data_IF_416872736334
#
_entry.id   IF_416872736334
#
_cell.length_a   1.000
_cell.length_b   1.000
_cell.length_c   1.000
_cell.angle_alpha   90.00
_cell.angle_beta   90.00
_cell.angle_gamma   90.00
#
_symmetry.space_group_name_H-M   'P 1'
#
loop_
_entity.id
_entity.type
_entity.pdbx_description
1 polymer ?
#
# COMPACT_ATOMS: atom_id res chain seq x y z
N UNK A 1 17.43 19.00 -19.85
CA UNK A 1 16.26 19.78 -18.90
C UNK A 1 14.93 19.38 -19.02
N UNK A 2 14.93 18.47 -17.67
CA UNK A 2 13.34 17.73 -18.26
C UNK A 2 12.10 18.84 -16.90
N UNK A 3 11.57 19.29 -18.28
CA UNK A 3 10.50 20.28 -17.24
C UNK A 3 9.16 19.30 -17.19
N UNK A 4 8.95 18.91 -15.71
CA UNK A 4 7.71 18.67 -15.48
C UNK A 4 6.52 19.37 -15.44
N UNK A 5 5.65 18.57 -16.26
CA UNK A 5 4.15 19.24 -16.45
C UNK A 5 3.28 18.31 -16.21
N UNK A 6 2.20 19.30 -15.62
CA UNK A 6 1.01 18.50 -15.21
C UNK A 6 0.52 17.67 -16.32
N UNK A 7 0.00 16.59 -16.26
CA UNK A 7 -0.74 15.29 -17.69
C UNK A 7 -2.61 16.18 -17.59
N UNK A 8 -2.74 16.69 -18.15
CA UNK A 8 -4.22 17.52 -18.54
C UNK A 8 -5.03 16.40 -19.13
N UNK A 9 -4.74 15.46 -19.20
CA UNK A 9 -5.72 13.80 -19.63
C UNK A 9 -5.24 12.52 -19.39
N UNK A 10 -5.62 11.88 -18.54
CA UNK A 10 -5.30 10.74 -18.28
C UNK A 10 -5.94 10.13 -19.31
N UNK A 11 -4.58 8.95 -20.34
CA UNK A 11 -4.43 8.59 -21.25
C UNK A 11 -4.85 7.25 -20.40
N UNK A 12 -5.68 5.82 -21.18
CA UNK A 12 -5.57 4.58 -20.98
C UNK A 12 -4.59 4.24 -20.84
N UNK A 13 -3.95 3.93 -21.12
CA UNK A 13 -1.86 3.54 -20.67
C UNK A 13 -1.97 3.76 -19.51
N UNK A 14 -1.80 4.82 -18.80
CA UNK A 14 -1.26 5.17 -17.35
C UNK A 14 -2.06 5.08 -16.39
N UNK A 15 -3.53 4.53 -16.53
CA UNK A 15 -4.11 3.72 -15.62
C UNK A 15 -3.20 2.31 -15.63
N UNK A 16 -2.52 1.84 -16.23
CA UNK A 16 -2.07 0.75 -15.55
C UNK A 16 -0.95 0.74 -15.56
N UNK A 17 0.11 1.13 -16.60
CA UNK A 17 1.39 1.52 -16.36
C UNK A 17 2.23 2.90 -14.96
N UNK A 18 1.02 3.35 -14.54
CA UNK A 18 1.57 3.78 -13.21
C UNK A 18 1.46 2.81 -12.05
N UNK A 19 0.43 2.82 -12.03
CA UNK A 19 0.65 1.49 -10.92
C UNK A 19 1.29 0.48 -10.69
N UNK A 20 1.62 -0.35 -12.01
CA UNK A 20 2.75 -0.79 -12.00
C UNK A 20 4.18 -0.56 -11.43
N UNK A 21 4.61 0.37 -12.36
CA UNK A 21 5.92 1.43 -12.11
C UNK A 21 5.97 1.62 -10.52
N UNK A 22 4.68 1.82 -10.14
CA UNK A 22 5.05 2.24 -8.53
C UNK A 22 4.79 0.89 -7.61
N UNK A 23 4.58 -0.74 -7.83
CA UNK A 23 4.42 -1.61 -7.40
C UNK A 23 6.00 -2.11 -7.70
N UNK A 24 6.40 -1.79 -8.87
CA UNK A 24 7.95 -2.29 -9.04
C UNK A 24 9.28 -1.25 -8.24
N UNK A 25 8.80 0.48 -8.39
CA UNK A 25 9.78 1.21 -7.43
C UNK A 25 9.50 0.54 -5.88
N UNK A 26 8.47 0.27 -5.45
CA UNK A 26 8.00 -0.39 -4.02
C UNK A 26 8.76 -1.19 -3.86
N UNK A 27 9.02 -2.59 -4.38
CA UNK A 27 9.50 -4.07 -4.82
C UNK A 27 11.15 -3.65 -4.49
N UNK A 28 11.40 -3.17 -5.41
CA UNK A 28 13.09 -2.52 -5.65
C UNK A 28 13.73 -2.02 -4.03
N UNK A 29 12.81 -1.11 -3.33
CA UNK A 29 13.16 -0.53 -2.17
C UNK A 29 12.98 -0.96 -1.01
N UNK A 30 12.07 -2.19 -0.96
CA UNK A 30 12.14 -3.35 0.46
C UNK A 30 13.20 -4.56 0.02
N UNK A 31 13.31 -3.95 -1.57
CA UNK A 31 14.72 -5.52 -1.70
C UNK A 31 15.59 -4.54 -1.52
N UNK A 32 16.08 -3.43 -1.35
CA UNK A 32 17.36 -2.63 -0.79
C UNK A 32 17.63 -2.76 0.60
N UNK A 33 16.17 -1.75 1.06
CA UNK A 33 15.58 -1.53 2.53
C UNK A 33 16.79 -3.36 3.43
N UNK A 34 16.12 -4.54 2.95
CA UNK A 34 16.51 -5.95 3.55
C UNK A 34 18.02 -6.56 3.32
N UNK A 35 18.10 -5.92 1.99
CA UNK A 35 19.72 -5.71 1.95
C UNK A 35 20.28 -5.29 2.80
N UNK A 36 20.62 -3.97 3.41
CA UNK A 36 21.12 -2.56 3.95
C UNK A 36 20.73 -3.32 5.48
N UNK A 37 19.66 -4.01 5.91
CA UNK A 37 19.29 -4.25 7.42
C UNK A 37 20.68 -6.10 7.40
N UNK A 38 21.04 -6.36 6.07
CA UNK A 38 21.89 -7.92 5.94
C UNK A 38 20.67 -9.01 6.07
N UNK A 39 19.53 -9.06 5.60
CA UNK A 39 18.76 -9.79 5.23
C UNK A 39 18.73 -10.17 4.19
N UNK A 40 18.51 -11.68 3.92
CA UNK A 40 17.99 -12.25 2.63
C UNK A 40 17.02 -11.29 2.07
N UNK A 41 16.89 -10.71 0.81
CA UNK A 41 15.44 -9.83 0.62
C UNK A 41 14.45 -10.81 -0.19
N UNK A 42 14.95 -11.67 -1.02
CA UNK A 42 14.38 -13.00 -1.57
C UNK A 42 13.38 -13.32 -0.49
N UNK A 43 14.13 -14.23 0.59
CA UNK A 43 13.60 -14.48 1.29
C UNK A 43 12.34 -13.95 1.92
N UNK A 44 12.35 -12.38 2.23
CA UNK A 44 11.88 -11.24 3.06
C UNK A 44 11.01 -10.87 2.60
N UNK A 45 11.01 -11.19 0.72
CA UNK A 45 9.62 -10.74 -0.13
C UNK A 45 8.89 -12.14 0.21
N UNK A 46 9.41 -13.30 -0.12
CA UNK A 46 8.70 -14.48 0.18
C UNK A 46 7.95 -14.58 1.45
N UNK A 47 8.11 -14.16 2.01
CA UNK A 47 7.88 -14.16 3.96
C UNK A 47 6.33 -12.93 3.74
N UNK A 48 6.70 -11.68 2.97
CA UNK A 48 5.76 -11.28 3.27
C UNK A 48 4.32 -11.48 2.38
N UNK A 49 4.78 -11.42 0.95
CA UNK A 49 3.32 -11.95 0.18
C UNK A 49 3.36 -13.31 0.35
N UNK A 50 3.94 -14.39 -0.08
CA UNK A 50 3.82 -16.18 -0.15
C UNK A 50 3.32 -16.61 1.11
N UNK A 51 4.11 -16.35 1.92
CA UNK A 51 3.64 -17.40 3.51
C UNK A 51 2.21 -17.17 4.09
N UNK A 52 1.59 -15.58 4.10
CA UNK A 52 0.51 -15.77 4.54
C UNK A 52 -0.65 -15.93 3.84
N UNK A 53 -0.53 -16.74 2.70
CA UNK A 53 -1.40 -17.55 1.66
C UNK A 53 -1.11 -18.74 2.16
N UNK A 54 -0.28 -19.22 2.28
CA UNK A 54 -0.06 -20.58 2.89
C UNK A 54 -0.84 -21.05 3.78
N UNK A 55 -1.67 -20.59 4.57
CA UNK A 55 -2.24 -21.12 5.79
C UNK A 55 -3.44 -20.31 5.71
N UNK A 56 -4.75 -20.88 6.09
CA UNK A 56 -5.76 -20.42 6.73
C UNK A 56 -5.81 -19.14 7.83
N UNK A 57 -4.78 -19.61 9.00
CA UNK A 57 -5.03 -18.42 9.90
C UNK A 57 -3.65 -17.27 9.31
N UNK A 58 -2.71 -17.15 8.42
CA UNK A 58 -2.34 -16.12 7.48
C UNK A 58 -3.44 -15.64 6.95
N UNK A 59 -4.28 -16.16 5.99
CA UNK A 59 -5.45 -15.61 4.94
C UNK A 59 -6.30 -14.92 5.85
N UNK A 60 -6.64 -15.67 7.58
CA UNK A 60 -7.84 -15.07 8.25
C UNK A 60 -7.02 -13.61 8.35
N UNK A 61 -5.49 -13.34 8.83
CA UNK A 61 -4.62 -11.73 9.54
C UNK A 61 -4.74 -11.12 7.87
N UNK A 62 -4.30 -11.84 7.34
CA UNK A 62 -4.81 -10.88 5.57
C UNK A 62 -6.25 -10.13 5.49
N UNK A 63 -6.94 -10.85 5.63
CA UNK A 63 -8.55 -9.84 5.45
C UNK A 63 -8.85 -9.12 6.97
N UNK A 64 -8.54 -9.50 8.05
CA UNK A 64 -8.65 -8.70 9.33
C UNK A 64 -7.85 -7.51 9.04
N UNK A 65 -6.81 -6.81 8.27
CA UNK A 65 -6.18 -6.10 7.91
C UNK A 65 -6.45 -5.43 6.94
N UNK A 66 -6.96 -6.38 5.82
CA UNK A 66 -6.96 -5.69 4.29
C UNK A 66 -8.41 -5.04 4.61
N UNK A 67 -10.16 -5.33 5.65
CA UNK A 67 -10.72 -4.89 5.40
C UNK A 67 -11.09 -3.37 6.00
N UNK A 68 -10.20 -2.74 7.10
CA UNK A 68 -10.86 -2.07 7.23
C UNK A 68 -10.00 -1.13 6.04
N UNK A 69 -8.49 -1.27 5.57
CA UNK A 69 -8.12 -0.21 4.46
C UNK A 69 -9.14 -0.25 3.22
N UNK A 70 -9.56 -1.59 2.79
CA UNK A 70 -10.72 -1.25 1.78
C UNK A 70 -11.61 -0.33 2.17
N UNK A 71 -12.52 -0.52 3.43
CA UNK A 71 -13.21 0.29 3.74
C UNK A 71 -13.18 1.97 3.52
N UNK A 72 -11.78 2.10 4.01
CA UNK A 72 -11.59 3.75 3.41
C UNK A 72 -11.18 4.26 2.22
N UNK A 73 -10.46 2.78 1.70
CA UNK A 73 -10.21 3.37 -0.05
C UNK A 73 -11.82 3.47 -1.09
N UNK A 74 -12.75 2.77 -0.20
CA UNK A 74 -14.08 2.97 -1.25
C UNK A 74 -14.59 4.56 -0.49
N UNK A 75 -14.56 4.48 0.76
CA UNK A 75 -14.77 6.23 1.30
C UNK A 75 -13.91 7.23 0.96
N UNK A 76 -12.21 6.91 0.50
CA UNK A 76 -12.19 7.99 -0.49
C UNK A 76 -12.16 8.57 -1.90
N UNK A 77 -12.60 7.52 -2.50
CA UNK A 77 -12.76 7.15 -3.50
C UNK A 77 -14.28 7.92 -4.58
N UNK A 78 -15.20 8.08 -3.26
CA UNK A 78 -15.78 9.08 -3.29
C UNK A 78 -15.68 10.56 -2.95
N UNK A 79 -14.45 10.94 -1.97
CA UNK A 79 -13.75 11.94 -1.56
C UNK A 79 -13.22 12.93 -2.93
N UNK A 80 -12.27 11.91 -3.42
CA UNK A 80 -11.38 12.40 -4.42
C UNK A 80 -12.21 12.71 -5.89
N UNK A 81 -13.31 11.90 -6.07
CA UNK A 81 -14.41 12.62 -7.04
C UNK A 81 -15.09 14.34 -6.92
N UNK A 82 -15.43 14.31 -5.54
CA UNK A 82 -15.39 15.50 -4.80
C UNK A 82 -14.63 16.95 -4.82
N UNK A 83 -13.14 16.58 -5.07
CA UNK A 83 -11.99 16.84 -5.54
C UNK A 83 -11.06 17.09 -3.65
N UNK A 84 -11.66 16.55 -2.86
CA UNK A 84 -11.25 16.16 -1.50
C UNK A 84 -9.97 15.50 -1.68
N UNK A 85 -8.94 15.80 -1.07
CA UNK A 85 -7.64 14.37 -1.10
C UNK A 85 -7.12 14.38 -0.07
N UNK A 86 -7.09 13.07 0.20
CA UNK A 86 -6.29 12.66 1.62
C UNK A 86 -5.18 11.53 0.86
N UNK A 87 -3.74 12.06 1.92
CA UNK A 87 -3.14 10.78 1.46
C UNK A 87 -2.81 10.23 2.72
N UNK A 88 -3.06 10.50 3.90
CA UNK A 88 -2.43 10.08 5.41
C UNK A 88 -3.66 8.73 5.83
N UNK A 89 -4.71 8.69 4.89
CA UNK A 89 -5.54 7.53 5.74
C UNK A 89 -5.55 6.76 6.21
N UNK A 90 -4.45 5.71 5.88
CA UNK A 90 -3.45 4.89 6.77
C UNK A 90 -3.03 4.86 7.74
N UNK A 91 -2.41 5.92 7.98
CA UNK A 91 -1.92 6.45 9.20
C UNK A 91 -2.39 6.94 10.39
N UNK A 92 -3.57 7.41 9.78
CA UNK A 92 -4.68 7.62 10.71
C UNK A 92 -6.25 6.74 11.17
N UNK A 93 -5.86 5.53 10.08
CA UNK A 93 -6.04 4.50 10.91
C UNK A 93 -5.13 4.28 11.76
N UNK A 94 -4.08 3.74 11.39
CA UNK A 94 -2.98 3.39 12.37
C UNK A 94 -3.01 3.57 13.66
N UNK A 95 -2.92 5.00 13.84
CA UNK A 95 -2.36 5.61 14.67
C UNK A 95 -3.73 5.46 15.88
N UNK A 96 -5.18 5.60 15.04
CA UNK A 96 -6.44 5.15 15.98
C UNK A 96 -6.48 3.63 16.59
N UNK A 97 -6.02 2.87 15.56
CA UNK A 97 -5.91 1.78 16.57
C UNK A 97 -5.10 1.36 17.40
N UNK A 98 -3.58 2.13 17.53
CA UNK A 98 -2.87 2.28 18.29
C UNK A 98 -3.25 2.68 19.32
N UNK A 99 -3.80 3.78 19.78
CA UNK A 99 -4.28 4.73 20.85
C UNK A 99 -5.73 3.75 21.63
N UNK A 100 -6.61 3.29 20.31
CA UNK A 100 -7.94 2.54 20.64
C UNK A 100 -7.23 1.35 21.30
N UNK A 101 -6.72 0.42 20.57
CA UNK A 101 -5.98 -0.92 21.03
C UNK A 101 -5.52 -0.25 22.64
N UNK A 102 -4.64 0.21 22.53
CA UNK A 102 -3.80 0.66 23.80
C UNK A 102 -4.77 0.97 25.64
N UNK A 103 -6.07 1.69 24.95
CA UNK A 103 -7.09 1.73 26.09
C UNK A 103 -7.73 0.85 26.28
N UNK A 104 -7.56 -0.62 25.93
CA UNK A 104 -8.14 -2.04 26.61
C UNK A 104 -7.46 -2.61 27.19
#
# INVERSE_FOLDING_TARGET
>A
MFTLQKKDTIDQSSLYTVPLIAIGCSLIFVFILFLLIGKNPFLAIFIIFIEPLLSVFGLSELIVKATPLIIIALGLSIGFRAGVWNIGAEGQFTIGALFGGAAI
#
